data_IF_028319778195
#
_entry.id   IF_028319778195
#
_cell.length_a   1.000
_cell.length_b   1.000
_cell.length_c   1.000
_cell.angle_alpha   90.00
_cell.angle_beta   90.00
_cell.angle_gamma   90.00
#
_symmetry.space_group_name_H-M   'P 1'
#
loop_
_entity.id
_entity.type
_entity.pdbx_description
1 polymer ?
#
# COMPACT_ATOMS: atom_id res chain seq x y z
N UNK A 1 1.06 21.81 -0.52
CA UNK A 1 0.94 20.52 0.84
C UNK A 1 2.58 19.77 1.04
N UNK A 2 3.06 19.98 1.90
CA UNK A 2 3.88 18.88 2.00
C UNK A 2 4.12 17.55 1.96
N UNK A 3 5.63 16.58 1.55
CA UNK A 3 5.07 15.00 1.58
C UNK A 3 4.30 14.40 2.18
N UNK A 4 4.59 15.11 3.87
CA UNK A 4 3.85 14.06 4.70
C UNK A 4 2.38 14.26 4.62
N UNK A 5 2.09 15.33 4.80
CA UNK A 5 0.14 15.52 4.56
C UNK A 5 -0.06 15.10 3.14
N UNK A 6 0.79 14.57 2.38
CA UNK A 6 0.62 14.44 0.80
C UNK A 6 0.38 12.40 1.09
N UNK A 7 1.45 11.66 1.78
CA UNK A 7 1.37 10.65 2.26
C UNK A 7 0.22 10.20 3.12
N UNK A 8 -0.01 10.58 4.52
CA UNK A 8 -0.82 10.57 4.41
C UNK A 8 -1.93 10.37 4.47
N UNK A 9 -2.55 11.38 3.42
CA UNK A 9 -3.55 11.57 2.39
C UNK A 9 -3.73 10.09 1.66
N UNK A 10 -2.52 9.54 1.30
CA UNK A 10 -2.71 8.36 -0.04
C UNK A 10 -2.79 7.11 0.99
N UNK A 11 -2.27 7.35 2.38
CA UNK A 11 -2.58 6.01 3.31
C UNK A 11 -4.11 5.88 3.44
N UNK A 12 -4.77 7.36 4.38
CA UNK A 12 -5.84 7.13 4.06
C UNK A 12 -6.68 6.91 2.84
N UNK A 13 -6.31 6.84 1.66
CA UNK A 13 -6.76 6.44 0.52
C UNK A 13 -6.32 5.23 0.29
N UNK A 14 -5.66 4.34 0.77
CA UNK A 14 -5.35 3.05 0.64
C UNK A 14 -6.37 2.21 1.67
N UNK A 15 -6.83 2.67 2.98
CA UNK A 15 -8.16 2.20 3.76
C UNK A 15 -9.43 1.97 3.28
N UNK A 16 -9.80 3.13 2.55
CA UNK A 16 -10.92 3.62 1.97
C UNK A 16 -11.02 2.32 0.17
N UNK A 17 -10.16 2.16 -0.05
CA UNK A 17 -9.90 0.89 -0.47
C UNK A 17 -9.65 -0.53 -0.34
N UNK A 18 -9.12 -0.72 0.64
CA UNK A 18 -9.22 -1.84 1.67
C UNK A 18 -10.79 -1.78 2.61
N UNK A 19 -11.16 -0.61 2.65
CA UNK A 19 -12.97 -0.82 3.48
C UNK A 19 -13.72 -1.31 1.97
N UNK A 20 -13.92 -0.68 0.84
CA UNK A 20 -14.20 -1.26 -0.71
C UNK A 20 -13.83 -2.89 -0.17
N UNK A 21 -12.63 -3.07 -0.75
CA UNK A 21 -12.40 -4.96 -0.64
C UNK A 21 -13.37 -5.77 0.21
N UNK A 22 -13.57 -4.99 1.45
CA UNK A 22 -13.65 -6.10 2.68
C UNK A 22 -15.71 -5.82 2.22
N UNK A 23 -16.11 -4.98 1.78
CA UNK A 23 -17.61 -4.58 1.34
C UNK A 23 -17.97 -5.46 0.36
N UNK A 24 -17.06 -5.86 -0.67
CA UNK A 24 -16.74 -7.01 -2.14
C UNK A 24 -16.77 -8.19 -1.79
N UNK A 25 -16.00 -8.41 -0.14
CA UNK A 25 -15.85 -9.64 0.40
C UNK A 25 -17.22 -10.62 1.16
N UNK A 26 -18.06 -9.56 1.19
CA UNK A 26 -19.16 -9.82 1.87
C UNK A 26 -20.12 -9.82 1.59
N UNK A 27 -20.24 -9.48 0.03
CA UNK A 27 -20.66 -9.27 -1.30
C UNK A 27 -20.72 -10.67 -1.82
N UNK A 28 -19.59 -11.01 -1.38
CA UNK A 28 -18.97 -12.34 -2.84
C UNK A 28 -18.68 -11.72 -4.18
N UNK A 29 -18.27 -10.94 -4.14
CA UNK A 29 -17.57 -10.13 -5.44
C UNK A 29 -16.23 -10.13 -5.55
N UNK A 30 -15.68 -11.53 -5.52
CA UNK A 30 -14.19 -11.61 -5.25
C UNK A 30 -13.23 -11.06 -6.73
N UNK A 31 -13.28 -10.80 -7.74
CA UNK A 31 -13.05 -10.07 -8.61
C UNK A 31 -12.81 -8.67 -8.06
N UNK A 32 -14.08 -8.14 -7.54
CA UNK A 32 -14.07 -6.66 -7.18
C UNK A 32 -13.11 -6.75 -5.88
N UNK A 33 -12.83 -8.06 -5.07
CA UNK A 33 -12.31 -8.06 -3.95
C UNK A 33 -10.72 -7.61 -4.39
N UNK A 34 -10.06 -8.53 -5.55
CA UNK A 34 -9.00 -8.30 -5.76
C UNK A 34 -8.64 -7.05 -6.97
N UNK A 35 -9.17 -6.51 -7.00
CA UNK A 35 -9.01 -5.25 -7.81
C UNK A 35 -9.04 -4.14 -6.77
N UNK A 36 -9.45 -4.30 -5.63
CA UNK A 36 -9.36 -2.88 -4.32
C UNK A 36 -8.24 -3.40 -3.59
N UNK A 37 -8.08 -5.05 -3.20
CA UNK A 37 -6.94 -4.85 -2.66
C UNK A 37 -5.75 -4.70 -3.71
N UNK A 38 -5.46 -4.89 -4.37
CA UNK A 38 -4.50 -4.35 -5.39
C UNK A 38 -4.49 -2.74 -5.40
N UNK A 39 -5.39 -1.66 -5.40
CA UNK A 39 -5.74 -0.84 -5.27
C UNK A 39 -5.13 0.18 -4.11
N UNK A 40 -5.46 -0.75 -2.75
CA UNK A 40 -5.13 -0.68 -1.68
C UNK A 40 -3.76 -0.28 -1.40
N UNK A 41 -2.68 -1.77 -1.72
CA UNK A 41 -1.62 -1.82 -1.66
C UNK A 41 -0.65 -1.09 -2.49
N UNK A 42 -1.06 -0.54 -3.85
CA UNK A 42 -0.33 -0.18 -4.58
C UNK A 42 -0.76 1.93 -4.08
N UNK A 43 -1.43 2.23 -3.15
CA UNK A 43 -1.86 3.61 -2.83
C UNK A 43 -0.85 3.79 -1.44
N UNK A 44 -1.20 2.18 -0.92
CA UNK A 44 0.16 2.48 0.33
C UNK A 44 1.62 2.50 0.35
N UNK A 45 1.93 1.99 -0.70
CA UNK A 45 3.18 1.93 -0.63
C UNK A 45 3.75 3.23 -1.63
N UNK A 46 2.83 3.59 -2.18
CA UNK A 46 3.48 4.75 -3.19
C UNK A 46 2.97 5.94 -2.03
N UNK A 47 2.30 6.37 -1.27
CA UNK A 47 2.38 6.83 0.29
C UNK A 47 3.72 6.80 0.81
N UNK A 48 4.57 5.72 0.74
CA UNK A 48 5.72 5.96 1.47
C UNK A 48 7.00 6.35 0.52
N UNK A 49 6.70 6.39 -0.90
CA UNK A 49 7.60 7.18 -1.94
C UNK A 49 7.69 8.32 -1.53
N UNK A 50 6.13 8.82 -1.96
CA UNK A 50 6.11 10.35 -1.11
C UNK A 50 6.79 10.73 -0.34
N UNK A 51 6.23 10.02 0.82
CA UNK A 51 6.72 10.21 2.78
C UNK A 51 8.51 10.86 2.11
N UNK A 52 9.12 9.80 1.21
CA UNK A 52 10.83 10.00 1.35
C UNK A 52 10.82 11.16 0.44
N UNK A 53 9.69 11.63 -0.41
CA UNK A 53 10.02 12.33 -1.85
C UNK A 53 10.40 11.48 -3.12
N UNK A 54 10.77 10.68 -2.78
CA UNK A 54 11.14 9.80 -4.24
C UNK A 54 9.81 10.03 -5.07
N UNK A 55 10.16 10.53 -6.34
CA UNK A 55 9.36 10.67 -7.42
C UNK A 55 9.09 9.10 -8.22
N UNK A 56 7.80 8.95 -8.49
CA UNK A 56 7.84 7.54 -8.91
C UNK A 56 6.72 7.58 -10.52
N UNK A 57 6.72 6.78 -11.59
CA UNK A 57 6.12 6.90 -12.69
C UNK A 57 4.59 6.72 -12.37
N UNK A 58 3.51 7.43 -13.19
CA UNK A 58 2.45 7.06 -13.61
C UNK A 58 1.67 5.75 -13.51
N UNK A 59 2.89 4.79 -13.02
CA UNK A 59 2.10 3.26 -13.77
C UNK A 59 2.14 2.79 -12.11
N UNK A 60 1.39 1.41 -11.83
CA UNK A 60 0.81 0.42 -11.22
C UNK A 60 1.68 -0.04 -10.37
N UNK A 61 3.23 -0.56 -11.05
CA UNK A 61 4.36 -1.07 -10.86
C UNK A 61 5.53 -0.38 -10.02
N UNK A 62 5.34 0.14 -9.13
CA UNK A 62 6.14 0.84 -8.57
C UNK A 62 7.62 -0.47 -7.66
N UNK A 63 7.34 -1.54 -7.97
CA UNK A 63 8.09 -2.53 -7.25
C UNK A 63 9.77 -2.09 -7.34
N UNK A 64 10.37 -2.11 -8.47
CA UNK A 64 11.40 -1.40 -8.34
C UNK A 64 12.30 -0.14 -7.64
N UNK A 65 11.44 0.80 -7.91
CA UNK A 65 12.04 1.75 -6.87
C UNK A 65 11.77 1.66 -5.64
N UNK A 66 10.53 1.03 -5.44
CA UNK A 66 10.28 0.55 -3.87
C UNK A 66 11.18 -0.22 -3.27
N UNK A 67 12.35 -0.76 -3.35
CA UNK A 67 13.33 -1.69 -3.35
C UNK A 67 14.11 -0.74 -3.23
N UNK A 68 14.44 0.09 -3.38
CA UNK A 68 15.86 1.14 -3.13
C UNK A 68 15.18 1.87 -1.74
N UNK A 69 14.25 1.80 -1.12
CA UNK A 69 13.48 2.10 0.51
C UNK A 69 14.48 1.78 1.13
N UNK A 70 15.22 0.61 0.98
CA UNK A 70 16.06 0.16 1.68
C UNK A 70 17.52 0.48 2.17
N UNK A 71 17.66 1.73 1.05
CA UNK A 71 18.70 2.42 1.19
C UNK A 71 18.83 3.93 1.95
N UNK A 72 17.74 3.76 2.28
CA UNK A 72 16.86 5.02 3.12
C UNK A 72 17.03 4.36 4.30
N UNK A 73 16.90 5.75 5.10
CA UNK A 73 16.87 6.16 6.64
C UNK A 73 15.50 5.36 7.53
N UNK A 74 15.11 4.18 6.78
CA UNK A 74 13.97 3.97 7.31
C UNK A 74 14.44 2.70 8.81
N UNK A 75 13.09 2.75 9.67
CA UNK A 75 13.17 1.72 10.57
C UNK A 75 13.33 0.33 10.69
N UNK A 76 13.89 -0.82 11.15
CA UNK A 76 14.53 -1.63 10.78
C UNK A 76 13.75 -2.80 10.27
N UNK A 77 12.53 -2.71 10.95
CA UNK A 77 11.48 -3.47 11.04
C UNK A 77 10.48 -3.46 9.61
N UNK A 78 11.00 -2.13 9.11
CA UNK A 78 9.63 -1.79 8.08
C UNK A 78 11.05 -2.00 6.86
N UNK A 79 12.28 -2.01 6.58
CA UNK A 79 13.17 -2.42 6.07
C UNK A 79 12.96 -4.13 5.58
N UNK A 80 13.00 -5.04 6.61
CA UNK A 80 12.97 -6.58 6.46
C UNK A 80 11.12 -6.87 6.05
N UNK A 81 10.36 -5.61 5.76
CA UNK A 81 8.82 -6.29 5.02
C UNK A 81 9.28 -6.04 3.45
N UNK A 82 10.28 -5.01 3.08
CA UNK A 82 10.11 -4.57 1.56
C UNK A 82 10.14 -5.25 0.67
N UNK A 83 10.28 -6.55 0.92
CA UNK A 83 10.88 -7.81 -0.24
C UNK A 83 9.27 -8.32 -0.01
N UNK A 84 8.48 -8.65 0.74
CA UNK A 84 7.08 -9.43 0.86
C UNK A 84 6.33 -8.15 0.47
N UNK A 85 6.35 -6.98 0.68
CA UNK A 85 5.57 -5.57 0.08
C UNK A 85 5.38 -5.48 -1.33
N UNK A 86 6.58 -6.16 -1.97
CA UNK A 86 7.08 -6.02 -3.27
C UNK A 86 6.09 -7.06 -4.23
N UNK A 87 6.40 -8.50 -3.18
CA UNK A 87 6.82 -9.61 -3.88
C UNK A 87 4.58 -9.42 -3.99
N UNK A 88 4.40 -8.88 -2.74
CA UNK A 88 2.55 -8.57 -2.97
C UNK A 88 2.08 -8.27 -4.03
N UNK A 89 2.87 -7.03 -4.16
CA UNK A 89 2.49 -5.64 -5.38
C UNK A 89 2.36 -6.25 -5.93
N UNK A 90 3.61 -7.18 -7.00
CA UNK A 90 3.72 -7.95 -7.86
C UNK A 90 2.57 -8.89 -8.13
N UNK A 91 2.28 -10.09 -7.34
CA UNK A 91 1.11 -10.74 -7.50
C UNK A 91 -0.12 -10.20 -7.77
N UNK A 92 -0.43 -9.25 -6.93
CA UNK A 92 -1.90 -8.84 -7.25
C UNK A 92 -2.13 -7.69 -8.63
N UNK A 93 -0.90 -7.19 -8.62
CA UNK A 93 -0.90 -6.29 -10.35
C UNK A 93 -1.09 -7.87 -11.66
N UNK A 94 -0.63 -8.82 -11.39
CA UNK A 94 -0.66 -9.77 -12.38
C UNK A 94 -2.51 -10.40 -12.32
N UNK A 95 -2.78 -10.97 -10.98
CA UNK A 95 -4.18 -10.78 -10.64
C UNK A 95 -5.73 -9.86 -10.99
N UNK A 96 -4.96 -8.83 -10.91
CA UNK A 96 -5.87 -7.54 -11.19
C UNK A 96 -6.15 -7.64 -12.73
N UNK A 97 -5.05 -7.75 -13.38
CA UNK A 97 -5.20 -8.05 -14.97
C UNK A 97 -6.71 -8.94 -15.37
N UNK A 98 -6.36 -10.27 -14.92
CA UNK A 98 -7.16 -11.50 -15.20
C UNK A 98 -8.63 -10.89 -14.14
N UNK A 99 -8.74 -10.24 -12.84
CA UNK A 99 -10.01 -9.79 -12.71
C UNK A 99 -10.52 -8.54 -13.09
N UNK A 100 -9.94 -7.84 -13.47
CA UNK A 100 -10.52 -6.95 -14.73
C UNK A 100 -11.22 -7.30 -15.98
N UNK A 101 -10.26 -8.00 -16.67
CA UNK A 101 -10.83 -8.61 -18.00
C UNK A 101 -11.05 -9.89 -18.30
N UNK A 102 -10.88 -10.99 -17.16
CA UNK A 102 -10.86 -11.91 -17.55
C UNK A 102 -12.55 -12.48 -17.68
N UNK A 103 -13.43 -12.29 -17.49
CA UNK A 103 -15.15 -12.48 -18.17
C UNK A 103 -14.31 -12.23 -20.20
N UNK A 104 -13.53 -11.47 -20.80
CA UNK A 104 -13.39 -11.99 -21.91
C UNK A 104 -13.01 -13.15 -22.23
N UNK A 105 -12.25 -13.70 -21.55
CA UNK A 105 -11.47 -15.08 -21.16
C UNK A 105 -12.03 -16.52 -20.41
N UNK A 106 -13.43 -16.45 -20.21
CA UNK A 106 -13.80 -17.17 -19.71
C UNK A 106 -13.96 -17.18 -18.13
N UNK A 107 -13.38 -16.14 -17.10
CA UNK A 107 -13.42 -16.25 -16.48
C UNK A 107 -14.42 -16.00 -15.42
N UNK A 108 -14.89 -16.59 -14.33
CA UNK A 108 -15.65 -15.70 -13.24
C UNK A 108 -15.69 -15.39 -12.10
N UNK A 109 -16.08 -14.37 -11.35
CA UNK A 109 -15.73 -14.06 -10.20
C UNK A 109 -15.22 -14.96 -9.15
N UNK A 110 -16.06 -16.34 -9.16
CA UNK A 110 -15.87 -17.04 -7.90
C UNK A 110 -14.78 -17.79 -8.14
N UNK A 111 -13.90 -17.81 -9.10
CA UNK A 111 -12.41 -18.21 -10.00
C UNK A 111 -11.34 -17.36 -8.88
N UNK A 112 -11.88 -16.04 -8.24
CA UNK A 112 -10.96 -15.11 -7.91
C UNK A 112 -10.83 -15.21 -6.12
N UNK A 113 -11.82 -16.32 -5.70
CA UNK A 113 -12.34 -16.78 -4.28
C UNK A 113 -11.10 -16.74 -3.39
N UNK A 114 -9.85 -17.76 -4.14
CA UNK A 114 -9.14 -18.32 -3.09
C UNK A 114 -7.59 -17.32 -2.73
N UNK A 115 -8.15 -16.38 -3.78
CA UNK A 115 -7.10 -15.41 -3.77
C UNK A 115 -7.56 -14.48 -3.05
N UNK A 116 -8.72 -14.16 -3.37
CA UNK A 116 -9.06 -13.12 -2.57
C UNK A 116 -9.23 -13.01 -1.00
N UNK A 117 -9.18 -14.59 -0.62
CA UNK A 117 -9.13 -14.63 0.73
C UNK A 117 -7.89 -14.76 1.26
N UNK A 118 -6.78 -15.31 0.85
CA UNK A 118 -4.91 -15.48 0.95
C UNK A 118 -4.58 -14.10 0.91
N UNK A 119 -5.58 -13.12 0.13
CA UNK A 119 -4.55 -11.63 0.22
C UNK A 119 -5.34 -11.38 0.96
N UNK A 120 -6.46 -10.90 1.72
CA UNK A 120 -7.22 -9.92 2.39
C UNK A 120 -6.36 -9.13 3.51
N UNK A 121 -5.89 -10.15 4.67
CA UNK A 121 -5.51 -9.99 5.62
C UNK A 121 -3.92 -9.81 5.66
N UNK A 122 -3.16 -10.11 4.36
CA UNK A 122 -1.98 -9.70 4.06
C UNK A 122 -1.65 -8.21 3.65
N UNK A 123 -2.45 -7.89 2.96
CA UNK A 123 -3.30 -6.55 2.12
C UNK A 123 -3.23 -5.51 3.28
N UNK A 124 -4.03 -5.79 4.18
CA UNK A 124 -4.13 -4.91 5.84
C UNK A 124 -2.72 -4.70 6.76
N UNK A 125 -2.24 -5.90 6.63
CA UNK A 125 -0.81 -5.93 7.40
C UNK A 125 -0.41 -4.69 6.62
N UNK A 126 0.54 -5.23 5.72
CA UNK A 126 0.74 -3.76 4.76
C UNK A 126 0.44 -2.15 4.84
N UNK A 127 -0.82 -2.31 4.74
CA UNK A 127 -1.41 -0.71 5.16
C UNK A 127 -1.19 -0.59 6.31
N UNK A 128 -1.21 -0.70 7.21
CA UNK A 128 -1.00 -0.74 8.62
C UNK A 128 0.55 -0.13 9.41
N UNK A 129 1.35 -1.20 8.57
CA UNK A 129 3.09 -0.81 8.55
C UNK A 129 2.74 0.28 7.83
N UNK A 130 2.48 0.67 6.74
CA UNK A 130 3.14 1.61 5.95
C UNK A 130 2.06 3.17 6.86
N UNK A 131 0.94 2.91 7.73
CA UNK A 131 0.66 3.99 8.40
C UNK A 131 1.32 4.21 9.55
N UNK A 132 1.59 2.92 10.20
CA UNK A 132 2.73 3.29 11.38
C UNK A 132 3.90 3.83 11.22
N UNK A 133 4.39 3.82 10.13
CA UNK A 133 5.92 4.39 9.37
C UNK A 133 5.82 5.71 9.19
N UNK A 134 4.16 6.28 8.48
CA UNK A 134 4.14 7.54 8.15
C UNK A 134 3.44 8.09 9.72
N UNK A 135 2.90 7.44 10.97
CA UNK A 135 2.75 8.01 12.14
C UNK A 135 4.45 8.31 12.96
N UNK A 136 5.36 7.40 12.66
CA UNK A 136 6.62 7.29 13.42
C UNK A 136 7.09 8.95 12.89
N UNK A 137 7.23 8.77 11.44
CA UNK A 137 7.93 9.97 11.05
C UNK A 137 7.14 11.48 11.69
N UNK A 138 5.58 11.53 11.70
CA UNK A 138 5.16 12.99 12.35
C UNK A 138 5.86 13.09 14.20
N UNK A 139 5.95 12.23 14.34
CA UNK A 139 6.35 12.09 15.91
C UNK A 139 7.69 12.61 16.19
N UNK A 140 8.80 11.99 15.06
CA UNK A 140 10.26 12.23 15.04
C UNK A 140 9.75 13.76 14.28
N UNK A 141 9.32 14.53 13.65
CA UNK A 141 9.26 15.88 13.11
C UNK A 141 9.32 17.08 14.57
N UNK A 142 7.91 16.86 15.12
CA UNK A 142 7.39 17.19 16.07
C UNK A 142 8.61 17.25 17.33
N UNK A 143 9.01 16.16 17.80
CA UNK A 143 10.41 16.55 18.80
C UNK A 143 11.61 16.77 18.62
N UNK A 144 11.70 17.19 17.43
CA UNK A 144 12.91 17.81 16.26
C UNK A 144 12.94 19.29 16.84
N UNK A 145 11.69 19.70 16.54
CA UNK A 145 11.37 21.22 16.47
C UNK A 145 11.44 21.53 17.82
N UNK A 146 10.81 21.19 18.93
CA UNK A 146 10.35 21.71 20.33
C UNK A 146 12.18 21.23 20.97
N UNK A 147 12.74 20.41 19.96
CA UNK A 147 14.55 20.68 20.76
C UNK A 147 15.09 21.59 20.01
N UNK A 148 14.62 22.38 19.04
CA UNK A 148 15.08 23.58 18.81
C UNK A 148 15.03 24.81 19.17
N UNK A 149 13.38 24.73 19.45
CA UNK A 149 13.09 25.86 20.36
C UNK A 149 13.29 25.93 21.86
N UNK A 150 13.62 24.90 22.36
CA UNK A 150 14.36 24.42 23.50
C UNK A 150 15.45 24.93 23.87
N UNK A 151 16.37 25.28 22.93
CA UNK A 151 17.88 25.75 22.93
C UNK A 151 17.87 27.25 22.45
N UNK A 152 16.98 28.21 22.42
CA UNK A 152 17.42 28.91 22.16
C UNK A 152 16.66 30.21 23.25
#
# INVERSE_FOLDING_TARGET
>A
MNNFDTSKGAVERAFRWYQGATRAYEDERWDDVIYSLQMSVEQALKAILILFGIEYPKKHDISTIYVDLKQKQIPEWFKEEIDNQVDMLKDLIKLRGKASYGYVDGLKKDDFKDEASNFKDPVKDVIEDCNKLVIEFSKKQIQKNDDNDSNK
#
